data_IF_829323191453
#
_entry.id   IF_829323191453
#
_cell.length_a   1.000
_cell.length_b   1.000
_cell.length_c   1.000
_cell.angle_alpha   90.00
_cell.angle_beta   90.00
_cell.angle_gamma   90.00
#
_symmetry.space_group_name_H-M   'P 1'
#
loop_
_entity.id
_entity.type
_entity.pdbx_description
1 polymer ?
#
# COMPACT_ATOMS: atom_id res chain seq x y z
N UNK A 1 16.77 2.53 1.00
CA UNK A 1 15.71 2.19 2.47
C UNK A 1 14.61 1.30 1.88
N UNK A 2 14.20 0.83 2.93
CA UNK A 2 13.06 -0.35 2.46
C UNK A 2 11.46 -0.13 2.90
N UNK A 3 10.96 0.43 2.08
CA UNK A 3 9.81 0.83 2.81
C UNK A 3 8.83 -0.56 2.63
N UNK A 4 8.03 -0.42 3.89
CA UNK A 4 6.82 -1.64 4.15
C UNK A 4 5.78 -1.12 4.01
N UNK A 5 4.80 -1.84 3.16
CA UNK A 5 3.19 -1.20 2.63
C UNK A 5 2.61 -2.16 2.99
N UNK A 6 1.40 -1.49 4.23
CA UNK A 6 0.48 -2.28 4.69
C UNK A 6 -0.84 -1.74 3.46
N UNK A 7 -1.92 -2.86 2.71
CA UNK A 7 -2.57 -2.78 1.98
C UNK A 7 -4.05 -3.74 2.13
N UNK A 8 -5.14 -2.91 1.76
CA UNK A 8 -5.95 -4.30 1.57
C UNK A 8 -6.53 -4.24 0.01
N UNK A 9 -7.08 -5.10 -0.25
CA UNK A 9 -7.36 -5.02 -1.02
C UNK A 9 -7.18 -6.92 -1.84
N UNK A 10 -6.85 -6.66 -3.15
CA UNK A 10 -7.12 -8.49 -3.50
C UNK A 10 -5.35 -8.70 -4.22
N UNK A 11 -5.02 -9.79 -4.65
CA UNK A 11 -3.70 -9.83 -5.03
C UNK A 11 -4.03 -10.14 -6.84
N UNK A 12 -3.12 -10.25 -7.54
CA UNK A 12 -3.52 -10.24 -8.95
C UNK A 12 -2.10 -11.00 -9.55
N UNK A 13 -2.01 -11.93 -10.59
CA UNK A 13 -0.69 -11.84 -11.84
C UNK A 13 -0.46 -10.85 -11.98
N UNK A 14 0.58 -10.75 -12.32
CA UNK A 14 0.93 -9.56 -13.50
C UNK A 14 0.41 -9.72 -14.62
N UNK A 15 0.62 -10.75 -15.16
CA UNK A 15 0.08 -11.11 -17.12
C UNK A 15 -1.41 -11.04 -16.65
N UNK A 16 -2.38 -11.00 -15.42
CA UNK A 16 -3.72 -10.83 -15.85
C UNK A 16 -3.94 -9.14 -15.62
N UNK A 17 -3.58 -8.85 -14.82
CA UNK A 17 -3.51 -7.08 -14.28
C UNK A 17 -2.97 -6.50 -16.38
N UNK A 18 -1.85 -7.45 -16.48
CA UNK A 18 -1.49 -6.48 -17.90
C UNK A 18 -2.71 -7.09 -18.75
N UNK A 19 -2.95 -7.88 -19.01
CA UNK A 19 -3.81 -8.37 -20.47
C UNK A 19 -5.55 -7.05 -19.99
N UNK A 20 -5.77 -6.95 -18.63
CA UNK A 20 -6.67 -6.31 -18.29
C UNK A 20 -6.57 -4.88 -18.64
N UNK A 21 -5.54 -4.28 -18.44
CA UNK A 21 -4.84 -2.63 -18.69
C UNK A 21 -5.31 -2.73 -19.94
N UNK A 22 -4.38 -3.81 -20.95
CA UNK A 22 -4.01 -3.95 -22.53
C UNK A 22 -5.68 -3.74 -23.04
N UNK A 23 -6.49 -4.35 -22.64
CA UNK A 23 -8.43 -4.37 -23.32
C UNK A 23 -8.85 -3.38 -22.74
N UNK A 24 -8.27 -2.51 -21.70
CA UNK A 24 -8.76 -1.26 -21.77
C UNK A 24 -7.73 0.14 -22.25
N UNK A 25 -7.02 -0.09 -23.07
CA UNK A 25 -5.93 0.58 -23.87
C UNK A 25 -5.06 1.22 -22.65
N UNK A 26 -4.49 0.93 -21.30
CA UNK A 26 -4.09 1.06 -20.37
C UNK A 26 -2.72 0.66 -20.64
N UNK A 27 -1.89 1.04 -20.46
CA UNK A 27 -0.32 0.66 -20.25
C UNK A 27 -0.17 -0.58 -19.58
N UNK A 28 0.46 -1.55 -20.03
CA UNK A 28 0.91 -2.76 -18.78
C UNK A 28 1.73 -2.08 -18.02
N UNK A 29 2.26 -3.21 -16.86
CA UNK A 29 3.07 -2.64 -15.96
C UNK A 29 3.89 -3.58 -16.31
N UNK A 30 3.98 -4.84 -16.80
CA UNK A 30 5.02 -5.48 -17.60
C UNK A 30 6.24 -6.35 -16.02
N UNK A 31 5.19 -6.22 -15.02
CA UNK A 31 5.85 -6.62 -13.33
C UNK A 31 6.94 -5.49 -12.96
N UNK A 32 6.86 -3.96 -13.48
CA UNK A 32 7.58 -3.17 -12.70
C UNK A 32 6.74 -2.21 -11.87
N UNK A 33 7.22 -2.12 -10.91
CA UNK A 33 6.95 -1.03 -10.08
C UNK A 33 6.50 0.23 -10.71
N UNK A 34 4.72 0.83 -10.89
CA UNK A 34 4.02 1.82 -11.12
C UNK A 34 5.20 3.28 -11.06
N UNK A 35 5.29 3.78 -12.15
CA UNK A 35 6.67 4.74 -11.62
C UNK A 35 5.75 6.18 -11.15
N UNK A 36 5.55 6.52 -9.74
CA UNK A 36 4.81 7.75 -9.77
C UNK A 36 5.67 8.67 -9.76
N UNK A 37 5.74 9.49 -10.70
CA UNK A 37 6.52 10.89 -11.11
C UNK A 37 6.02 11.65 -10.01
N UNK A 38 7.78 12.64 -9.44
CA UNK A 38 7.56 13.49 -8.49
C UNK A 38 7.56 14.61 -9.72
N UNK A 39 6.42 15.33 -9.07
CA UNK A 39 6.60 17.08 -10.10
C UNK A 39 7.54 17.42 -10.84
N UNK A 40 7.46 17.51 -11.98
CA UNK A 40 8.64 18.11 -13.05
C UNK A 40 9.06 19.03 -12.92
N UNK A 41 8.00 20.58 -12.67
CA UNK A 41 7.53 21.57 -12.67
C UNK A 41 7.35 22.44 -11.49
N UNK A 42 7.84 23.58 -11.28
CA UNK A 42 7.76 24.42 -9.99
C UNK A 42 6.30 24.78 -9.68
N UNK A 43 5.26 24.15 -8.93
CA UNK A 43 3.78 24.81 -8.48
C UNK A 43 2.80 23.39 -9.30
N UNK A 44 3.56 22.24 -9.91
CA UNK A 44 2.58 21.26 -9.64
C UNK A 44 2.77 20.45 -8.23
N UNK A 45 1.44 20.62 -7.50
CA UNK A 45 1.52 20.03 -6.21
C UNK A 45 0.98 18.81 -6.08
N UNK A 46 0.30 18.16 -7.27
CA UNK A 46 0.78 16.74 -6.98
C UNK A 46 1.43 15.55 -7.33
N UNK A 47 1.33 14.65 -6.88
CA UNK A 47 2.01 13.01 -7.44
C UNK A 47 1.19 12.82 -8.97
N UNK A 48 1.95 12.36 -10.00
CA UNK A 48 1.42 11.82 -11.18
C UNK A 48 0.96 10.75 -10.77
N UNK A 49 -0.08 10.37 -10.29
CA UNK A 49 -1.25 9.09 -10.29
C UNK A 49 -0.19 8.23 -11.44
N UNK A 50 0.26 6.49 -11.51
CA UNK A 50 0.40 6.13 -12.75
C UNK A 50 -0.61 5.90 -13.09
N UNK A 51 -0.87 5.72 -14.89
CA UNK A 51 -1.52 5.09 -15.72
C UNK A 51 -2.62 4.04 -14.92
N UNK A 52 -2.23 3.12 -14.66
CA UNK A 52 -3.10 1.77 -14.32
C UNK A 52 -3.95 2.26 -13.15
N UNK A 53 -3.26 3.21 -11.66
CA UNK A 53 -4.31 3.73 -10.89
C UNK A 53 -5.17 4.73 -11.02
N UNK A 54 -4.74 5.21 -11.90
CA UNK A 54 -5.78 6.41 -12.24
C UNK A 54 -6.89 5.91 -13.23
N UNK A 55 -6.38 4.57 -13.98
CA UNK A 55 -7.79 4.48 -14.61
C UNK A 55 -8.96 3.30 -13.99
N UNK A 56 -8.28 2.58 -12.70
CA UNK A 56 -8.93 2.14 -11.75
C UNK A 56 -9.78 2.83 -10.86
N UNK A 57 -9.03 4.00 -10.13
CA UNK A 57 -10.02 5.51 -9.66
C UNK A 57 -11.05 6.26 -10.64
N UNK A 58 -10.72 5.90 -11.69
CA UNK A 58 -11.57 6.37 -12.82
C UNK A 58 -13.00 5.17 -12.60
N UNK A 59 -12.75 3.96 -12.74
CA UNK A 59 -13.56 2.39 -12.95
C UNK A 59 -14.54 2.69 -11.78
N UNK A 60 -13.91 3.05 -10.57
CA UNK A 60 -14.91 2.78 -8.69
C UNK A 60 -15.54 4.42 -8.93
N UNK A 61 -15.38 5.48 -9.55
CA UNK A 61 -15.54 6.48 -9.32
C UNK A 61 -15.26 7.18 -8.33
N UNK A 62 -16.01 7.71 -7.61
CA UNK A 62 -15.66 8.71 -6.01
C UNK A 62 -15.34 7.58 -4.82
N UNK A 63 -15.89 6.78 -4.71
CA UNK A 63 -14.69 5.52 -4.04
C UNK A 63 -13.87 4.82 -4.21
N UNK A 64 -13.53 5.10 -5.14
CA UNK A 64 -12.07 4.48 -6.10
C UNK A 64 -11.08 5.74 -5.38
N UNK A 65 -11.07 6.84 -4.72
CA UNK A 65 -9.85 7.81 -4.55
C UNK A 65 -8.64 7.40 -4.26
N UNK A 66 -8.41 6.48 -3.03
CA UNK A 66 -7.65 5.46 -2.65
C UNK A 66 -7.08 4.47 -3.45
N UNK A 67 -7.57 3.90 -4.56
CA UNK A 67 -7.36 2.89 -5.26
C UNK A 67 -5.98 2.79 -5.73
N UNK A 68 -4.92 2.16 -5.73
CA UNK A 68 -3.69 1.99 -6.20
C UNK A 68 -3.43 0.80 -6.54
N UNK A 69 -2.57 0.65 -8.09
CA UNK A 69 -1.80 -1.03 -7.84
C UNK A 69 -0.06 -0.77 -7.45
N UNK A 70 -0.55 -1.65 -6.84
CA UNK A 70 0.99 -2.05 -6.14
C UNK A 70 1.77 -3.43 -7.25
N UNK A 71 2.54 -3.28 -7.56
CA UNK A 71 4.19 -4.33 -7.94
C UNK A 71 5.09 -4.20 -7.07
N UNK A 72 5.44 -5.13 -6.12
CA UNK A 72 6.51 -5.29 -5.64
C UNK A 72 7.64 -4.98 -6.03
N UNK A 73 8.62 -4.25 -5.67
CA UNK A 73 10.18 -4.29 -6.22
C UNK A 73 11.37 -4.25 -5.30
N UNK A 74 11.92 -5.42 -5.58
CA UNK A 74 12.92 -5.78 -4.45
C UNK A 74 14.32 -5.96 -5.14
N UNK A 75 15.63 -4.84 -4.85
CA UNK A 75 16.55 -4.92 -5.67
C UNK A 75 17.38 -6.26 -5.32
N UNK A 76 18.22 -6.45 -6.73
CA UNK A 76 18.31 -7.90 -6.58
C UNK A 76 17.73 -9.29 -7.12
N UNK A 77 16.63 -8.90 -7.00
CA UNK A 77 15.37 -10.09 -7.55
C UNK A 77 14.63 -9.85 -8.50
N UNK A 78 14.02 -11.21 -9.33
CA UNK A 78 13.29 -10.82 -10.57
C UNK A 78 12.30 -10.36 -10.20
N UNK A 79 11.68 -10.21 -11.52
CA UNK A 79 10.53 -9.50 -12.31
C UNK A 79 9.13 -9.86 -10.88
N UNK A 80 8.30 -9.04 -9.96
CA UNK A 80 7.20 -9.57 -9.76
C UNK A 80 6.54 -10.36 -10.68
N UNK A 81 6.07 -11.72 -9.94
CA UNK A 81 5.09 -12.46 -10.73
C UNK A 81 3.51 -12.24 -10.19
N UNK A 82 3.34 -11.10 -9.66
CA UNK A 82 1.70 -10.63 -8.73
C UNK A 82 2.11 -9.23 -8.43
N UNK A 83 0.48 -8.90 -8.75
CA UNK A 83 0.70 -7.67 -8.35
C UNK A 83 -0.56 -6.80 -7.16
N UNK A 84 -0.85 -6.13 -6.72
CA UNK A 84 -1.74 -6.17 -5.77
C UNK A 84 -2.59 -5.09 -5.97
N UNK A 85 -3.82 -4.97 -6.29
CA UNK A 85 -4.71 -3.99 -6.18
C UNK A 85 -5.21 -3.28 -5.09
N UNK A 86 -5.25 -2.74 -4.77
CA UNK A 86 -5.44 -1.69 -2.83
C UNK A 86 -6.52 -0.96 -3.15
N UNK A 87 -7.42 -0.68 -2.45
CA UNK A 87 -8.39 -0.18 -2.21
C UNK A 87 -8.06 1.21 -1.07
N UNK A 88 -7.16 0.44 -0.24
CA UNK A 88 -6.82 1.50 0.80
C UNK A 88 -5.59 0.51 1.19
N UNK A 89 -4.34 1.22 1.68
CA UNK A 89 -3.34 1.47 2.35
C UNK A 89 -2.93 2.45 3.49
N UNK A 90 -1.14 1.83 3.71
CA UNK A 90 -0.84 2.77 5.02
C UNK A 90 1.04 2.45 4.46
N UNK A 91 1.09 3.15 4.45
CA UNK A 91 3.15 3.48 4.36
C UNK A 91 3.71 3.11 5.55
N UNK A 92 4.76 2.44 5.68
CA UNK A 92 5.40 2.15 7.13
C UNK A 92 6.87 2.68 6.85
N UNK A 93 7.49 3.52 7.40
CA UNK A 93 9.03 3.99 6.67
C UNK A 93 9.67 3.07 8.31
N UNK A 94 9.27 3.27 9.41
CA UNK A 94 9.61 2.72 10.83
C UNK A 94 7.97 2.32 11.46
N UNK A 95 8.56 2.14 12.94
CA UNK A 95 7.73 1.20 13.72
C UNK A 95 6.62 2.62 13.70
N UNK A 96 5.27 1.84 13.25
CA UNK A 96 4.01 2.46 13.74
C UNK A 96 3.11 1.46 14.74
N UNK A 97 2.44 1.84 15.35
CA UNK A 97 1.06 1.04 15.85
C UNK A 97 -0.13 1.56 14.82
N UNK A 98 -0.94 0.97 14.77
CA UNK A 98 -1.63 1.20 13.50
C UNK A 98 -3.37 1.01 14.34
N UNK A 99 -4.03 2.05 14.02
CA UNK A 99 -5.81 2.28 14.20
C UNK A 99 -6.45 1.23 13.31
N UNK A 100 -6.44 -0.27 13.33
CA UNK A 100 -7.66 -0.37 12.89
C UNK A 100 -8.83 -0.49 13.41
N UNK A 101 -10.07 -0.04 13.07
CA UNK A 101 -10.25 0.18 11.10
C UNK A 101 -10.30 1.61 11.03
N UNK A 102 -9.63 2.64 11.43
CA UNK A 102 -9.40 3.71 11.20
C UNK A 102 -8.50 4.45 10.16
N UNK A 103 -7.08 3.76 10.27
CA UNK A 103 -6.35 3.31 9.37
C UNK A 103 -6.07 2.29 8.17
N UNK A 104 -7.10 1.60 8.67
CA UNK A 104 -6.85 0.40 6.98
C UNK A 104 -8.18 -0.30 7.30
N UNK A 105 -9.75 0.39 6.64
CA UNK A 105 -10.96 -0.17 6.97
C UNK A 105 -10.71 -1.23 5.99
N UNK A 106 -11.34 -1.95 6.63
CA UNK A 106 -12.06 -3.37 6.19
C UNK A 106 -13.16 -3.04 4.83
N UNK A 107 -13.59 -1.69 5.25
CA UNK A 107 -15.16 -1.74 3.77
C UNK A 107 -14.73 -1.35 2.76
N UNK A 108 -14.62 -2.16 1.51
CA UNK A 108 -13.93 -1.87 0.39
C UNK A 108 -15.19 -1.08 -0.17
N UNK A 109 -14.52 -0.11 -0.88
CA UNK A 109 -15.75 0.80 -1.98
C UNK A 109 -16.56 0.57 -2.90
N UNK A 110 -17.82 0.87 -2.91
CA UNK A 110 -18.71 0.90 -4.28
C UNK A 110 -17.98 0.17 -5.47
N UNK A 111 -18.75 -0.58 -5.98
CA UNK A 111 -17.49 -1.16 -7.51
C UNK A 111 -16.53 -1.98 -7.24
N UNK A 112 -16.03 -2.63 -6.24
CA UNK A 112 -15.09 -3.06 -6.06
C UNK A 112 -14.90 -4.70 -6.16
N UNK A 113 -15.94 -5.62 -5.90
CA UNK A 113 -16.54 -7.04 -5.61
C UNK A 113 -16.33 -7.07 -7.51
N UNK A 114 -17.20 -6.09 -7.98
CA UNK A 114 -17.22 -5.96 -9.31
C UNK A 114 -16.01 -5.87 -10.12
N UNK A 115 -15.15 -4.96 -9.62
CA UNK A 115 -14.20 -5.17 -10.31
C UNK A 115 -13.15 -5.96 -10.59
N UNK A 116 -12.99 -6.82 -9.69
CA UNK A 116 -12.25 -7.93 -9.26
C UNK A 116 -12.63 -8.93 -9.95
N UNK A 117 -14.33 -9.15 -9.96
CA UNK A 117 -14.51 -9.97 -11.09
C UNK A 117 -14.70 -9.79 -12.44
N UNK A 118 -14.24 -8.66 -12.82
CA UNK A 118 -14.10 -8.31 -13.93
C UNK A 118 -13.04 -8.54 -14.70
N UNK A 119 -11.92 -8.58 -13.82
CA UNK A 119 -10.76 -8.62 -13.96
C UNK A 119 -10.33 -10.47 -13.75
N UNK A 120 -11.16 -11.01 -13.23
CA UNK A 120 -11.09 -12.85 -13.19
C UNK A 120 -11.68 -12.84 -14.54
N UNK A 121 -12.26 -12.40 -14.61
CA UNK A 121 -13.35 -13.29 -15.89
C UNK A 121 -12.76 -13.31 -17.22
N UNK A 122 -11.68 -12.15 -17.20
CA UNK A 122 -10.93 -12.12 -18.09
C UNK A 122 -10.05 -13.07 -18.28
N UNK A 123 -9.57 -13.64 -17.34
CA UNK A 123 -8.50 -14.70 -17.21
C UNK A 123 -8.96 -16.25 -17.45
N UNK A 124 -10.38 -16.59 -16.99
CA UNK A 124 -11.51 -17.51 -17.63
C UNK A 124 -11.44 -18.07 -19.13
N UNK A 125 -11.27 -17.05 -19.33
CA UNK A 125 -11.12 -16.91 -21.05
C UNK A 125 -9.73 -17.46 -22.16
N UNK A 126 -8.92 -18.20 -20.96
CA UNK A 126 -7.71 -18.73 -21.98
C UNK A 126 -6.92 -19.02 -20.81
N UNK A 127 -6.67 -18.92 -19.73
CA UNK A 127 -5.52 -19.13 -18.81
C UNK A 127 -5.75 -19.74 -17.34
N UNK A 128 -6.94 -20.57 -17.50
CA UNK A 128 -7.55 -21.35 -15.85
C UNK A 128 -6.55 -22.03 -14.99
N UNK A 129 -5.07 -22.34 -15.23
CA UNK A 129 -4.23 -23.13 -14.54
C UNK A 129 -3.36 -22.14 -13.49
N UNK A 130 -3.58 -20.96 -14.49
CA UNK A 130 -2.77 -19.48 -13.31
C UNK A 130 -3.76 -19.13 -12.44
N UNK A 131 -5.44 -19.19 -12.16
CA UNK A 131 -6.22 -19.02 -11.12
C UNK A 131 -5.73 -20.02 -10.33
N UNK A 132 -5.71 -21.37 -10.62
CA UNK A 132 -5.76 -22.27 -9.55
C UNK A 132 -3.98 -22.14 -8.64
N UNK A 133 -3.20 -21.00 -9.09
CA UNK A 133 -2.31 -20.57 -8.16
C UNK A 133 -2.84 -20.08 -6.59
N UNK A 134 -1.93 -20.46 -5.70
CA UNK A 134 -2.05 -20.79 -4.11
C UNK A 134 -2.38 -18.84 -3.69
N UNK A 135 -3.10 -19.25 -3.00
CA UNK A 135 -3.38 -17.53 -2.70
C UNK A 135 -4.36 -16.26 -3.23
N UNK A 136 -4.71 -17.06 -4.51
CA UNK A 136 -5.46 -16.21 -5.51
C UNK A 136 -6.81 -15.96 -5.37
N UNK A 137 -7.28 -16.92 -4.81
CA UNK A 137 -9.05 -17.01 -3.96
C UNK A 137 -8.66 -17.38 -2.59
N UNK A 138 -9.03 -16.76 -1.80
CA UNK A 138 -9.10 -17.01 -0.01
C UNK A 138 -9.69 -18.22 -0.12
N UNK A 139 -8.96 -18.87 0.87
CA UNK A 139 -9.08 -20.48 1.55
C UNK A 139 -10.45 -20.53 2.10
N UNK A 140 -11.21 -21.30 1.94
CA UNK A 140 -12.82 -21.38 2.81
C UNK A 140 -13.10 -20.29 3.94
N UNK A 141 -13.55 -19.23 3.58
CA UNK A 141 -13.95 -18.71 5.08
C UNK A 141 -13.80 -17.29 4.93
N UNK A 142 -12.59 -16.90 3.87
CA UNK A 142 -12.04 -15.51 4.01
C UNK A 142 -12.85 -14.68 2.35
N UNK A 143 -13.29 -13.85 3.53
CA UNK A 143 -13.82 -13.02 1.99
C UNK A 143 -12.38 -12.10 0.81
N UNK A 144 -12.67 -12.77 -0.25
CA UNK A 144 -11.12 -12.83 -1.11
C UNK A 144 -11.11 -11.21 -1.83
N UNK A 145 -12.20 -10.60 -1.25
CA UNK A 145 -12.41 -9.33 -1.56
C UNK A 145 -11.30 -7.95 -1.02
N UNK A 146 -11.30 -8.21 0.32
CA UNK A 146 -10.70 -7.37 1.44
C UNK A 146 -9.41 -8.51 2.46
N UNK A 147 -8.80 -8.81 1.89
CA UNK A 147 -7.54 -9.22 2.29
C UNK A 147 -6.47 -7.90 2.58
N UNK A 148 -5.91 -8.19 3.59
CA UNK A 148 -4.55 -7.30 4.23
C UNK A 148 -3.41 -8.02 3.71
N UNK A 149 -2.46 -7.37 2.82
CA UNK A 149 -1.19 -7.60 2.61
C UNK A 149 -0.21 -6.66 3.30
N UNK A 150 1.05 -7.60 3.40
CA UNK A 150 2.10 -6.49 3.77
C UNK A 150 3.21 -7.18 2.27
N UNK A 151 3.67 -5.39 1.87
CA UNK A 151 4.29 -5.72 0.01
C UNK A 151 5.15 -4.54 0.87
N UNK A 152 6.82 -5.00 1.07
CA UNK A 152 8.29 -4.45 1.00
C UNK A 152 8.65 -3.68 -0.49
N UNK A 153 8.78 -2.65 -0.66
CA UNK A 153 9.61 -2.16 -1.86
C UNK A 153 10.88 -1.06 -0.84
N UNK A 154 11.90 -1.57 -2.32
CA UNK A 154 12.91 -0.94 -2.25
C UNK A 154 12.73 0.11 -3.46
N UNK A 155 13.75 1.37 -2.87
CA UNK A 155 14.27 2.37 -3.55
C UNK A 155 13.17 2.86 -4.03
N UNK A 156 11.54 2.63 -4.09
CA UNK A 156 10.64 3.26 -4.45
C UNK A 156 10.48 5.05 -4.28
N UNK A 157 10.62 6.27 -5.47
CA UNK A 157 10.46 7.44 -5.51
C UNK A 157 8.88 7.24 -5.21
N UNK A 158 8.43 8.27 -3.96
CA UNK A 158 6.95 8.43 -4.12
C UNK A 158 6.94 9.81 -3.69
N UNK A 159 6.10 10.42 -4.45
CA UNK A 159 5.42 11.62 -4.88
C UNK A 159 4.63 12.18 -3.58
N UNK A 160 5.30 12.52 -2.49
CA UNK A 160 4.22 12.43 -0.87
C UNK A 160 2.74 13.91 -1.02
N UNK A 161 1.75 13.70 -0.88
CA UNK A 161 0.75 14.96 -0.55
C UNK A 161 0.99 15.81 0.33
N UNK A 162 2.30 15.41 1.20
CA UNK A 162 2.45 16.23 2.53
C UNK A 162 3.80 15.33 3.21
N UNK A 163 4.33 16.32 4.57
CA UNK A 163 5.16 15.47 4.83
C UNK A 163 4.23 14.31 5.87
N UNK A 164 5.74 13.02 5.54
CA UNK A 164 4.90 11.90 5.58
C UNK A 164 5.45 11.54 7.15
N UNK A 165 6.05 12.19 8.01
CA UNK A 165 5.90 12.26 9.46
C UNK A 165 4.20 12.35 9.75
N UNK A 166 2.95 11.59 9.59
CA UNK A 166 2.30 11.90 10.15
C UNK A 166 2.70 12.38 12.19
N UNK A 167 2.67 13.25 12.94
CA UNK A 167 2.90 13.18 14.03
C UNK A 167 2.79 11.94 14.34
N UNK A 168 3.69 11.26 15.43
CA UNK A 168 3.41 10.06 16.11
C UNK A 168 2.17 10.43 16.79
N UNK A 169 1.08 9.47 16.87
CA UNK A 169 -0.04 9.72 17.96
C UNK A 169 0.42 11.25 19.33
N UNK A 170 2.04 10.59 19.76
CA UNK A 170 2.58 10.96 20.50
C UNK A 170 1.71 10.04 22.03
N UNK A 171 1.33 9.16 21.79
CA UNK A 171 0.87 8.61 22.59
C UNK A 171 2.35 7.39 23.42
N UNK A 172 1.80 7.28 24.20
CA UNK A 172 2.91 6.29 25.43
C UNK A 172 2.32 4.83 25.05
N UNK A 173 3.56 4.59 24.81
CA UNK A 173 3.06 3.08 24.49
C UNK A 173 2.42 2.18 25.55
N UNK A 174 2.76 2.64 26.80
CA UNK A 174 2.97 1.95 28.20
C UNK A 174 1.68 2.24 28.85
N UNK A 175 1.00 3.47 28.84
CA UNK A 175 0.30 4.04 29.50
C UNK A 175 -1.37 4.54 28.94
N UNK A 176 -0.89 4.98 27.39
CA UNK A 176 -1.70 5.44 26.34
C UNK A 176 -2.03 7.01 26.80
N UNK A 177 -1.27 7.61 27.46
CA UNK A 177 -1.10 9.11 27.51
C UNK A 177 -1.19 9.71 25.99
N UNK A 178 -1.71 10.55 25.57
CA UNK A 178 -1.00 11.52 24.43
C UNK A 178 -0.57 12.62 24.61
N UNK A 179 0.30 13.06 24.40
CA UNK A 179 1.31 14.50 24.44
C UNK A 179 1.19 15.30 22.67
N UNK A 180 1.25 16.61 23.47
CA UNK A 180 1.71 17.94 22.24
C UNK A 180 3.00 18.02 21.55
N UNK A 181 4.22 16.92 22.00
CA UNK A 181 5.27 16.91 21.43
C UNK A 181 6.15 15.60 21.86
N UNK A 182 6.48 15.35 20.31
CA UNK A 182 7.26 13.98 20.77
C UNK A 182 8.56 13.85 21.89
N UNK A 183 9.39 15.46 22.08
CA UNK A 183 9.93 15.58 22.67
C UNK A 183 9.49 15.38 24.33
N UNK A 184 7.89 15.70 24.75
CA UNK A 184 7.56 15.30 25.91
C UNK A 184 7.05 13.83 26.34
N UNK A 185 6.59 12.97 25.17
CA UNK A 185 6.37 11.85 24.88
C UNK A 185 7.17 11.14 25.53
N UNK A 186 8.64 11.39 24.70
CA UNK A 186 10.21 10.86 25.35
C UNK A 186 10.17 11.10 26.32
N UNK A 187 10.28 12.37 27.34
CA UNK A 187 10.01 12.73 28.65
C UNK A 187 9.51 11.97 29.41
N UNK A 188 8.46 11.53 29.48
CA UNK A 188 7.82 10.76 29.80
C UNK A 188 7.65 9.51 30.42
N UNK A 189 8.22 8.84 28.87
CA UNK A 189 8.58 7.93 28.61
C UNK A 189 9.99 7.20 29.81
N UNK A 190 11.30 8.39 29.91
CA UNK A 190 12.09 7.92 30.42
C UNK A 190 11.84 8.28 31.91
N UNK A 191 11.03 9.45 32.38
CA UNK A 191 10.82 9.72 33.91
C UNK A 191 10.04 8.38 34.36
N UNK A 192 8.81 8.24 33.75
CA UNK A 192 7.58 7.18 34.25
C UNK A 192 7.72 5.93 34.11
N UNK A 193 8.43 5.51 33.08
CA UNK A 193 8.10 4.09 32.74
C UNK A 193 9.83 3.51 32.72
N UNK A 194 10.87 4.61 32.65
CA UNK A 194 12.33 4.04 32.54
C UNK A 194 13.11 4.09 31.40
N UNK A 195 12.04 4.38 30.47
CA UNK A 195 12.37 4.02 29.04
C UNK A 195 13.06 5.04 28.59
N UNK A 196 14.59 4.41 28.02
CA UNK A 196 15.29 5.60 27.67
C UNK A 196 15.70 4.88 25.65
N UNK A 197 15.18 5.43 25.20
CA UNK A 197 14.73 5.32 23.65
C UNK A 197 16.25 6.21 23.16
N UNK A 198 16.88 6.64 23.32
CA UNK A 198 18.26 7.75 23.30
C UNK A 198 19.10 6.81 23.06
N UNK A 199 19.09 5.67 24.31
CA UNK A 199 20.25 5.01 24.82
C UNK A 199 20.75 3.46 23.53
N UNK A 200 20.22 3.84 22.54
CA UNK A 200 20.43 3.03 21.22
C UNK A 200 20.71 3.36 20.14
N UNK A 201 21.39 4.62 20.00
CA UNK A 201 21.80 5.39 19.25
C UNK A 201 23.80 5.19 19.11
N UNK A 202 24.14 4.23 18.82
CA UNK A 202 25.81 4.27 19.02
C UNK A 202 26.42 5.95 18.83
N UNK A 203 27.42 6.27 19.62
CA UNK A 203 27.72 7.47 20.53
C UNK A 203 28.97 8.13 19.01
N UNK A 204 28.36 7.40 18.19
CA UNK A 204 29.74 7.49 16.80
C UNK A 204 28.97 8.23 15.51
N UNK A 205 28.30 9.00 15.71
CA UNK A 205 27.68 9.85 14.27
C UNK A 205 28.17 11.57 14.39
#
# INVERSE_FOLDING_TARGET
>A
MGLTTLLRGFKIPVAFLDRYLENNHITPTFGHSPIYNPPLWPGESTPRIDGASAFLRTRLGPGGADTLVFVPQRQGVGKATHAYVAFTYVMVYGQRRLKVPGDLPDTPPTGWKELREEMVELVREGEQGLLDAPGMVGEEGEDPVSMVFVVVTDEREFPFRGPFMRESDRTCGECGVTFDSWADCQTHCKEVHGINIWAGLPDDL
#
